data_IF_479428807936
#
_entry.id   IF_479428807936
#
_cell.length_a   1.000
_cell.length_b   1.000
_cell.length_c   1.000
_cell.angle_alpha   90.00
_cell.angle_beta   90.00
_cell.angle_gamma   90.00
#
_symmetry.space_group_name_H-M   'P 1'
#
loop_
_entity.id
_entity.type
_entity.pdbx_description
1 polymer ?
#
# COMPACT_ATOMS: atom_id res chain seq x y z
N UNK A 1 11.64 -15.39 -18.06
CA UNK A 1 11.07 -13.83 -17.83
C UNK A 1 9.57 -13.64 -18.83
N UNK A 2 9.80 -14.57 -20.02
CA UNK A 2 8.57 -13.71 -21.08
C UNK A 2 7.21 -14.50 -20.41
N UNK A 3 7.09 -15.88 -20.46
CA UNK A 3 5.93 -16.89 -19.51
C UNK A 3 5.48 -16.34 -18.40
N UNK A 4 6.19 -15.78 -17.72
CA UNK A 4 5.76 -15.20 -16.47
C UNK A 4 5.10 -13.49 -16.91
N UNK A 5 5.50 -13.18 -17.26
CA UNK A 5 4.45 -11.89 -18.05
C UNK A 5 3.18 -12.43 -18.85
N UNK A 6 3.02 -13.29 -19.35
CA UNK A 6 2.25 -14.07 -19.96
C UNK A 6 0.98 -13.97 -18.90
N UNK A 7 1.64 -15.01 -18.04
CA UNK A 7 0.88 -15.00 -17.04
C UNK A 7 0.33 -14.31 -16.47
N UNK A 8 1.01 -13.10 -16.20
CA UNK A 8 0.37 -11.84 -15.06
C UNK A 8 -0.67 -10.67 -16.32
N UNK A 9 -0.86 -11.47 -17.36
CA UNK A 9 -1.75 -10.57 -17.81
C UNK A 9 -3.27 -11.03 -17.99
N UNK A 10 -3.21 -12.34 -17.38
CA UNK A 10 -4.62 -13.21 -17.12
C UNK A 10 -5.33 -12.75 -15.99
N UNK A 11 -7.01 -12.74 -16.40
CA UNK A 11 -7.32 -12.21 -15.34
C UNK A 11 -7.95 -12.85 -13.67
N UNK A 12 -7.59 -14.48 -13.66
CA UNK A 12 -7.43 -15.53 -12.63
C UNK A 12 -6.05 -14.79 -11.97
N UNK A 13 -4.83 -14.54 -12.93
CA UNK A 13 -3.37 -13.96 -11.85
C UNK A 13 -3.64 -12.60 -11.41
N UNK A 14 -4.72 -11.51 -12.56
CA UNK A 14 -4.70 -10.04 -11.63
C UNK A 14 -5.19 -10.58 -10.60
N UNK A 15 -6.58 -10.78 -10.52
CA UNK A 15 -7.57 -11.63 -9.59
C UNK A 15 -6.74 -11.91 -7.89
N UNK A 16 -5.83 -12.95 -8.19
CA UNK A 16 -5.02 -13.83 -7.25
C UNK A 16 -4.05 -12.71 -6.47
N UNK A 17 -3.48 -11.63 -7.61
CA UNK A 17 -2.43 -10.79 -7.13
C UNK A 17 -3.01 -9.79 -6.67
N UNK A 18 -4.48 -9.16 -6.88
CA UNK A 18 -4.97 -8.10 -6.10
C UNK A 18 -4.88 -8.41 -4.57
N UNK A 19 -5.08 -9.43 -3.81
CA UNK A 19 -4.80 -9.33 -2.34
C UNK A 19 -3.21 -9.23 -2.00
N UNK A 20 -2.61 -9.30 -2.73
CA UNK A 20 -1.01 -9.06 -2.30
C UNK A 20 -0.68 -7.79 -2.26
N UNK A 21 -1.37 -7.07 -3.82
CA UNK A 21 -1.00 -5.70 -4.05
C UNK A 21 -2.08 -4.90 -2.54
N UNK A 22 -3.25 -5.37 -2.13
CA UNK A 22 -3.91 -5.02 -0.73
C UNK A 22 -3.21 -5.18 -0.11
N UNK A 23 -2.35 -5.90 0.50
CA UNK A 23 -1.45 -5.93 1.47
C UNK A 23 0.12 -4.95 1.48
N UNK A 24 0.48 -4.97 0.61
CA UNK A 24 1.46 -3.78 0.11
C UNK A 24 1.42 -2.92 0.02
N UNK A 25 0.05 -2.20 -0.31
CA UNK A 25 -0.87 -0.66 -0.28
C UNK A 25 -0.63 -0.53 1.22
N UNK A 26 -1.41 -1.49 1.81
CA UNK A 26 -1.53 -1.11 3.47
C UNK A 26 -0.28 -0.68 3.93
N UNK A 27 0.70 -1.65 3.83
CA UNK A 27 2.01 -1.33 4.34
C UNK A 27 2.63 -0.24 3.66
N UNK A 28 2.58 0.21 2.50
CA UNK A 28 3.21 1.29 1.34
C UNK A 28 2.17 2.57 2.58
N UNK A 29 1.34 3.28 2.88
CA UNK A 29 0.11 3.54 3.51
C UNK A 29 0.87 3.93 5.22
N UNK A 30 0.76 3.41 5.49
CA UNK A 30 1.54 2.99 7.08
C UNK A 30 3.30 3.52 7.55
N UNK A 31 4.06 3.30 5.75
CA UNK A 31 5.35 3.67 5.52
C UNK A 31 5.19 5.57 5.37
N UNK A 32 4.92 5.43 4.26
CA UNK A 32 4.78 7.31 4.02
C UNK A 32 3.97 7.63 4.48
N UNK A 33 3.04 7.83 5.23
CA UNK A 33 1.90 8.53 5.52
C UNK A 33 1.95 8.71 7.32
N UNK A 34 2.32 7.48 7.78
CA UNK A 34 2.76 7.53 9.32
C UNK A 34 3.98 7.00 10.04
N UNK A 35 4.96 6.77 9.25
CA UNK A 35 6.47 6.71 9.71
C UNK A 35 6.40 5.51 10.36
N UNK A 36 5.86 4.08 10.24
CA UNK A 36 5.51 3.28 10.68
C UNK A 36 7.46 2.55 10.68
N UNK A 37 8.45 2.38 10.21
CA UNK A 37 9.30 2.28 9.67
C UNK A 37 10.62 2.40 10.76
N UNK A 38 10.23 3.45 11.82
CA UNK A 38 10.73 3.85 13.15
C UNK A 38 10.28 4.39 14.45
N UNK A 39 10.72 3.33 15.26
CA UNK A 39 10.53 3.79 16.71
C UNK A 39 10.74 5.08 17.32
N UNK A 40 10.38 6.21 17.62
CA UNK A 40 11.46 6.83 18.41
C UNK A 40 11.28 6.14 19.90
N UNK A 41 10.71 5.20 20.41
CA UNK A 41 10.99 4.75 21.63
C UNK A 41 11.91 3.87 21.96
N UNK A 42 12.29 3.42 23.32
CA UNK A 42 13.19 2.34 23.67
C UNK A 42 12.51 1.19 23.89
N UNK A 43 12.68 -0.28 23.59
CA UNK A 43 11.73 -1.55 24.02
C UNK A 43 10.90 -1.60 23.70
N UNK A 44 10.57 -2.98 23.12
CA UNK A 44 9.83 -3.34 22.24
C UNK A 44 8.34 -3.09 22.90
N UNK A 45 7.91 -3.57 23.86
CA UNK A 45 6.43 -2.10 24.77
C UNK A 45 6.21 -1.43 23.83
N UNK A 46 6.82 -0.11 23.92
CA UNK A 46 6.59 0.91 23.40
C UNK A 46 6.12 0.73 21.81
N UNK A 47 7.28 0.51 21.66
CA UNK A 47 7.15 0.33 20.08
C UNK A 47 5.72 -0.40 19.60
N UNK A 48 5.56 -1.75 20.17
CA UNK A 48 4.35 -2.26 20.02
C UNK A 48 3.23 -1.27 20.08
N UNK A 49 2.75 -0.13 21.22
CA UNK A 49 2.07 0.46 21.11
C UNK A 49 1.92 1.52 20.44
N UNK A 50 3.31 2.25 19.98
CA UNK A 50 3.21 2.90 18.45
C UNK A 50 2.54 2.17 17.50
N UNK A 51 2.87 0.61 16.94
CA UNK A 51 2.57 0.05 16.08
C UNK A 51 0.71 0.06 16.03
N UNK A 52 0.47 -0.04 16.81
CA UNK A 52 -1.49 -0.25 17.28
C UNK A 52 -1.58 1.34 16.98
N UNK A 53 -1.01 2.38 17.39
CA UNK A 53 -1.47 3.69 17.24
C UNK A 53 -1.59 3.94 15.78
N UNK A 54 -0.64 3.67 15.01
CA UNK A 54 -0.15 4.07 13.89
C UNK A 54 -1.79 3.08 12.63
N UNK A 55 -1.63 1.34 13.37
CA UNK A 55 -3.02 0.84 13.00
C UNK A 55 -4.32 1.95 13.15
N UNK A 56 -4.34 2.35 14.20
CA UNK A 56 -5.67 3.00 14.59
C UNK A 56 -5.96 4.17 13.95
N UNK A 57 -4.64 4.85 13.74
CA UNK A 57 -4.57 6.43 12.92
C UNK A 57 -4.99 5.76 10.83
N UNK A 58 -4.27 4.60 10.48
CA UNK A 58 -4.73 4.37 9.06
C UNK A 58 -6.21 4.03 9.26
N UNK A 59 -6.91 2.72 9.87
CA UNK A 59 -8.16 3.20 10.03
C UNK A 59 -8.94 4.38 9.80
N UNK A 60 -8.60 5.09 10.92
CA UNK A 60 -9.42 6.07 11.01
C UNK A 60 -9.43 7.36 9.65
N UNK A 61 -8.25 7.33 9.05
CA UNK A 61 -7.74 8.19 7.69
C UNK A 61 -8.66 7.33 6.39
N UNK A 62 -9.08 6.39 6.50
CA UNK A 62 -9.70 5.43 5.55
C UNK A 62 -11.35 5.62 5.88
N UNK A 63 -11.72 5.38 7.10
CA UNK A 63 -12.88 5.64 7.57
C UNK A 63 -13.58 7.09 7.14
N UNK A 64 -12.19 8.32 7.14
CA UNK A 64 -12.39 9.29 6.91
C UNK A 64 -13.02 9.82 5.45
N UNK A 65 -11.89 9.17 4.41
CA UNK A 65 -11.53 9.13 3.23
C UNK A 65 -12.78 8.10 2.93
N UNK A 66 -13.45 7.09 3.05
CA UNK A 66 -15.25 6.59 2.82
C UNK A 66 -16.12 7.40 2.94
N UNK A 67 -16.14 8.29 4.21
CA UNK A 67 -17.08 9.05 4.46
C UNK A 67 -17.42 10.83 3.57
N UNK A 68 -16.37 11.09 2.70
CA UNK A 68 -15.87 12.04 2.11
C UNK A 68 -15.59 11.55 0.24
N UNK A 69 -16.27 10.53 0.48
CA UNK A 69 -16.27 10.04 -0.95
C UNK A 69 -14.65 10.22 -1.45
N UNK A 70 -13.59 10.11 -1.10
CA UNK A 70 -11.93 10.27 -1.67
C UNK A 70 -11.94 9.20 -2.21
N UNK A 71 -11.01 9.36 -3.41
CA UNK A 71 -10.69 7.74 -4.10
C UNK A 71 -9.54 7.53 -3.28
N UNK A 72 -9.40 5.95 -3.83
CA UNK A 72 -8.39 5.59 -3.63
C UNK A 72 -7.00 6.17 -4.24
N UNK A 73 -6.22 5.96 -3.48
CA UNK A 73 -4.48 6.26 -4.02
C UNK A 73 -4.26 5.44 -5.36
N UNK A 74 -4.34 6.08 -6.49
CA UNK A 74 -4.12 5.43 -7.76
C UNK A 74 -2.35 4.61 -7.38
N UNK A 75 -2.42 3.63 -8.68
CA UNK A 75 -0.92 2.77 -8.28
C UNK A 75 -0.22 3.68 -8.89
N UNK A 76 1.31 3.84 -8.27
CA UNK A 76 1.88 5.15 -8.88
C UNK A 76 2.76 4.12 -10.26
N UNK A 77 2.43 5.26 -11.37
CA UNK A 77 3.57 5.00 -12.80
C UNK A 77 5.03 5.11 -12.01
N UNK A 78 5.75 4.35 -12.51
CA UNK A 78 6.86 4.61 -12.88
C UNK A 78 7.52 5.81 -13.92
N UNK A 79 9.14 6.25 -13.57
CA UNK A 79 9.17 7.31 -14.80
C UNK A 79 9.26 6.07 -16.17
N UNK A 80 9.74 5.12 -15.60
CA UNK A 80 10.00 4.25 -16.95
C UNK A 80 9.17 3.73 -17.45
N UNK A 81 7.83 3.42 -16.55
CA UNK A 81 6.63 2.74 -17.02
C UNK A 81 6.12 4.15 -18.12
N UNK A 82 6.22 5.43 -17.45
CA UNK A 82 5.17 6.49 -18.02
C UNK A 82 6.21 6.50 -19.98
N UNK A 83 6.89 6.09 -19.77
CA UNK A 83 7.86 6.34 -21.10
C UNK A 83 6.69 5.20 -22.30
N UNK A 84 6.56 4.13 -21.83
CA UNK A 84 6.07 3.09 -22.41
C UNK A 84 4.51 3.67 -22.83
N UNK A 85 3.87 4.64 -22.09
CA UNK A 85 2.38 5.35 -22.51
C UNK A 85 2.09 6.24 -23.21
N UNK A 86 3.40 7.28 -23.41
CA UNK A 86 4.25 8.31 -24.40
C UNK A 86 4.16 8.19 -25.88
N UNK A 87 4.39 6.33 -25.70
CA UNK A 87 4.21 5.87 -27.44
C UNK A 87 3.37 5.28 -27.95
#
# INVERSE_FOLDING_TARGET
MQRARQRQSTDEWQRRYAHRAGVEGTIAQGVKGFGLRRSRYRGTAKTHLQHILIAAAMNLTRLDAWLTGTPLAATRTSRFAALRLAA
#
